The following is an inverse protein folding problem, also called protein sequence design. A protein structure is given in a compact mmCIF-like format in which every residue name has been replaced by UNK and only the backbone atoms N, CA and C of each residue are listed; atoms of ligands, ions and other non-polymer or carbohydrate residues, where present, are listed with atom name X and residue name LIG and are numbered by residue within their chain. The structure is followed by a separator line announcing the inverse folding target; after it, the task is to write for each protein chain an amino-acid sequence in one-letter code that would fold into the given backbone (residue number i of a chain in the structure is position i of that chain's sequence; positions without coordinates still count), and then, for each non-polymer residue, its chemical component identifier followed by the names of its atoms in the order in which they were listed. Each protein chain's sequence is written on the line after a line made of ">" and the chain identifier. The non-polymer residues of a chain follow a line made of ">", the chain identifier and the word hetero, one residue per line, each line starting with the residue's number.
data_IF_215740278402
#
_entry.id   IF_215740278402
#
_cell.length_a   1.000
_cell.length_b   1.000
_cell.length_c   1.000
_cell.angle_alpha   90.00
_cell.angle_beta   90.00
_cell.angle_gamma   90.00
#
_symmetry.space_group_name_H-M   'P 1'
#
loop_
_entity.id
_entity.type
_entity.pdbx_description
1 polymer ?
#
# COMPACT_ATOMS: atom_id res chain seq x y z
N UNK A 1 27.92 -71.13 -13.63
CA UNK A 1 27.73 -70.52 -12.33
C UNK A 1 27.17 -69.10 -12.28
N UNK A 2 25.83 -68.85 -11.90
CA UNK A 2 25.20 -68.15 -11.92
C UNK A 2 25.00 -67.45 -10.68
N UNK A 3 25.42 -66.36 -10.96
CA UNK A 3 24.98 -65.14 -9.81
C UNK A 3 23.89 -64.24 -9.33
N UNK A 4 22.75 -64.92 -8.93
CA UNK A 4 21.65 -64.12 -8.28
C UNK A 4 21.61 -63.15 -7.62
N UNK A 5 20.92 -62.10 -8.16
CA UNK A 5 21.18 -60.42 -7.44
C UNK A 5 19.70 -60.41 -6.62
N UNK A 6 20.05 -60.19 -5.56
CA UNK A 6 18.92 -59.73 -4.77
C UNK A 6 18.47 -58.26 -4.90
N UNK A 7 17.38 -57.83 -5.39
CA UNK A 7 16.47 -56.49 -5.66
C UNK A 7 16.48 -56.17 -3.99
N UNK A 8 16.71 -55.21 -3.29
CA UNK A 8 16.46 -54.93 -2.14
C UNK A 8 15.47 -53.22 -3.06
N UNK A 9 13.82 -53.61 -2.24
CA UNK A 9 13.31 -52.37 -2.95
C UNK A 9 12.93 -51.55 -1.68
N UNK A 10 13.63 -50.49 -2.30
CA UNK A 10 13.25 -49.54 -0.57
C UNK A 10 11.94 -48.48 -0.91
N UNK A 11 10.81 -48.77 -0.27
CA UNK A 11 9.66 -47.83 -0.33
C UNK A 11 10.10 -46.30 0.45
N UNK A 12 10.56 -45.62 -0.96
CA UNK A 12 10.00 -43.81 -0.47
C UNK A 12 8.87 -43.75 0.31
N UNK A 13 9.02 -43.52 1.42
CA UNK A 13 7.45 -42.82 2.00
C UNK A 13 7.75 -41.43 1.12
N UNK A 14 6.36 -40.95 0.35
CA UNK A 14 6.72 -39.60 0.50
C UNK A 14 5.82 -38.90 0.93
N UNK A 15 5.82 -38.39 2.15
CA UNK A 15 5.13 -37.37 2.96
C UNK A 15 4.63 -36.54 2.13
N UNK A 16 3.49 -36.52 2.29
CA UNK A 16 2.92 -35.26 1.23
C UNK A 16 2.71 -34.27 2.28
N UNK A 17 3.34 -33.31 2.23
CA UNK A 17 3.24 -31.97 3.38
C UNK A 17 1.78 -31.09 2.45
N UNK A 18 0.64 -31.24 3.35
CA UNK A 18 -0.79 -30.88 2.87
C UNK A 18 -0.35 -29.52 3.45
N UNK A 19 0.69 -28.78 2.18
CA UNK A 19 0.25 -27.40 2.30
C UNK A 19 -0.90 -26.82 2.86
N UNK A 20 -1.42 -25.70 4.00
CA UNK A 20 -2.75 -25.09 4.55
C UNK A 20 -2.60 -24.31 3.58
N UNK A 21 -4.24 -24.48 2.74
CA UNK A 21 -4.27 -23.46 1.31
C UNK A 21 -4.13 -21.88 2.26
N UNK A 22 -2.97 -21.05 1.58
CA UNK A 22 -3.43 -19.52 1.35
C UNK A 22 -4.53 -19.63 1.46
N UNK A 23 -5.25 -18.55 2.52
CA UNK A 23 -6.37 -18.38 2.30
C UNK A 23 -7.06 -17.29 0.98
N UNK A 24 -7.42 -17.78 0.38
CA UNK A 24 -8.24 -17.21 -1.04
C UNK A 24 -8.70 -16.12 -0.15
N UNK A 25 -8.05 -14.81 -1.25
CA UNK A 25 -8.12 -13.77 -0.65
C UNK A 25 -9.93 -13.40 -1.01
N UNK A 26 -10.83 -13.56 -0.60
CA UNK A 26 -12.34 -13.57 -0.91
C UNK A 26 -12.53 -12.48 -1.64
N UNK A 27 -13.05 -12.59 -2.76
CA UNK A 27 -13.11 -11.26 -3.33
C UNK A 27 -13.84 -10.68 -2.98
N UNK A 28 -13.70 -9.05 -3.05
CA UNK A 28 -13.94 -7.71 -2.40
C UNK A 28 -15.43 -8.02 -2.63
N UNK A 29 -16.09 -7.86 -1.17
CA UNK A 29 -17.83 -8.09 -1.13
C UNK A 29 -18.40 -6.83 -0.80
N UNK A 30 -18.79 -5.86 -1.66
CA UNK A 30 -19.01 -4.88 -1.43
C UNK A 30 -20.59 -4.32 -0.41
N UNK A 31 -21.09 -5.48 -0.22
CA UNK A 31 -22.12 -5.39 1.11
C UNK A 31 -21.39 -5.43 2.70
N UNK A 32 -19.93 -5.70 3.02
CA UNK A 32 -19.02 -5.40 3.96
C UNK A 32 -18.76 -3.91 4.22
N UNK A 33 -19.30 -3.35 2.94
CA UNK A 33 -18.91 -1.66 3.31
C UNK A 33 -20.14 -0.78 3.55
N UNK A 34 -20.19 -0.22 4.44
CA UNK A 34 -21.68 0.30 4.80
C UNK A 34 -21.09 1.88 4.62
N UNK A 35 -20.04 2.57 5.07
CA UNK A 35 -19.14 3.86 4.83
C UNK A 35 -17.91 3.37 4.79
N UNK A 36 -17.75 3.31 3.28
CA UNK A 36 -16.00 2.96 2.91
C UNK A 36 -15.41 4.00 3.18
N UNK A 37 -15.69 5.20 2.81
CA UNK A 37 -14.81 6.27 2.76
C UNK A 37 -14.73 7.09 3.86
N UNK A 38 -15.25 6.64 5.27
CA UNK A 38 -14.86 7.02 6.27
C UNK A 38 -13.84 5.85 6.95
N UNK A 39 -12.74 6.55 6.79
CA UNK A 39 -11.11 5.27 7.42
C UNK A 39 -10.71 5.98 9.08
N UNK A 40 -11.41 5.20 9.90
CA UNK A 40 -10.71 5.45 11.49
C UNK A 40 -10.19 4.54 11.95
N UNK A 41 -9.56 3.42 11.08
CA UNK A 41 -8.84 2.14 11.99
C UNK A 41 -7.73 3.03 12.44
N UNK A 42 -7.66 2.32 14.11
CA UNK A 42 -6.94 3.19 14.80
C UNK A 42 -5.17 2.89 14.62
N UNK A 43 -5.18 1.86 13.82
CA UNK A 43 -3.63 2.21 13.41
C UNK A 43 -3.30 3.04 11.85
N UNK A 44 -4.38 3.08 10.88
CA UNK A 44 -3.97 3.70 9.72
C UNK A 44 -5.46 4.90 9.59
N UNK A 45 -5.50 5.97 10.64
CA UNK A 45 -6.89 6.34 9.98
C UNK A 45 -6.57 7.69 9.30
N UNK A 46 -7.92 7.63 8.05
CA UNK A 46 -7.29 8.67 7.41
C UNK A 46 -8.80 9.80 7.05
N UNK A 47 -7.96 10.95 8.17
CA UNK A 47 -9.52 12.07 7.60
C UNK A 47 -8.92 12.97 6.83
N UNK A 48 -10.48 13.45 6.06
CA UNK A 48 -9.56 14.04 5.13
C UNK A 48 -9.44 15.30 5.20
N UNK A 49 -8.38 16.37 4.58
CA UNK A 49 -7.31 17.43 5.28
C UNK A 49 -6.31 17.22 5.75
N UNK A 50 -6.27 16.28 5.74
CA UNK A 50 -4.69 15.36 7.13
C UNK A 50 -3.42 15.23 5.97
N UNK A 51 -2.26 16.07 6.24
CA UNK A 51 -1.64 15.73 5.57
C UNK A 51 -0.23 14.92 6.06
N UNK A 52 0.97 14.02 5.88
CA UNK A 52 1.55 13.50 6.38
C UNK A 52 3.09 14.38 5.76
N UNK A 53 4.25 14.19 6.38
CA UNK A 53 5.16 14.74 5.06
C UNK A 53 6.12 13.70 5.92
N UNK A 54 7.07 12.78 5.78
CA UNK A 54 7.81 11.61 5.80
C UNK A 54 9.29 12.26 5.25
N UNK A 55 10.39 12.21 5.45
CA UNK A 55 11.61 12.46 5.23
C UNK A 55 12.53 11.21 5.24
N UNK A 56 13.63 11.42 4.80
CA UNK A 56 14.63 10.42 5.04
C UNK A 56 15.70 10.37 3.51
N UNK A 57 16.25 8.75 3.18
CA UNK A 57 16.52 9.04 1.82
C UNK A 57 16.28 7.39 1.66
N UNK A 58 16.75 7.15 0.04
CA UNK A 58 16.62 6.27 -0.89
C UNK A 58 17.44 6.03 -1.96
N UNK A 59 17.72 5.21 -2.50
CA UNK A 59 18.45 4.81 -3.26
C UNK A 59 17.63 4.75 -4.80
N UNK A 60 17.24 5.28 -5.56
CA UNK A 60 16.32 5.26 -6.66
C UNK A 60 17.35 4.98 -8.02
N UNK A 61 18.64 4.37 -7.82
CA UNK A 61 19.21 4.00 -9.05
C UNK A 61 20.46 5.21 -8.97
N UNK A 62 20.77 6.59 -8.48
CA UNK A 62 21.64 7.21 -8.45
C UNK A 62 22.67 7.27 -7.05
N UNK A 63 22.25 6.42 -6.25
CA UNK A 63 23.08 6.21 -4.90
C UNK A 63 21.73 6.74 -4.30
N UNK A 64 22.29 7.28 -2.91
CA UNK A 64 21.86 7.46 -1.57
C UNK A 64 21.63 8.89 -1.71
N UNK A 65 20.14 9.27 -1.98
CA UNK A 65 19.93 10.30 -2.24
C UNK A 65 18.57 11.06 -0.95
N UNK A 66 18.63 12.52 -0.31
CA UNK A 66 17.17 12.81 0.35
C UNK A 66 16.26 12.30 -0.48
N UNK A 67 15.30 11.55 0.08
CA UNK A 67 14.00 11.05 -0.13
C UNK A 67 13.25 11.73 0.90
N UNK A 68 11.78 12.52 0.46
CA UNK A 68 10.06 13.12 1.02
C UNK A 68 9.28 12.60 0.21
N UNK A 69 8.48 11.72 1.04
CA UNK A 69 6.88 11.41 0.92
C UNK A 69 6.15 12.15 1.51
N UNK A 70 5.16 12.94 0.92
CA UNK A 70 3.94 13.93 1.33
C UNK A 70 2.70 13.08 1.22
N UNK A 71 2.08 12.41 1.70
CA UNK A 71 0.60 11.69 2.22
C UNK A 71 -0.07 12.85 2.58
N UNK A 72 -1.01 13.03 1.51
CA UNK A 72 -2.08 13.71 1.21
C UNK A 72 -3.64 13.08 1.25
N UNK A 73 -4.64 13.14 2.67
CA UNK A 73 -6.06 12.50 2.55
C UNK A 73 -6.88 13.67 2.01
N UNK A 74 -7.48 13.37 0.63
CA UNK A 74 -8.22 14.47 -0.11
C UNK A 74 -9.51 13.77 0.75
N UNK A 75 -10.33 14.97 0.18
CA UNK A 75 -12.13 15.19 0.30
C UNK A 75 -12.69 14.28 -1.20
N UNK A 76 -12.18 13.46 -1.85
CA UNK A 76 -12.62 12.58 -2.88
C UNK A 76 -12.89 11.20 -2.65
N UNK A 77 -13.30 10.71 -3.45
CA UNK A 77 -14.13 9.20 -3.64
C UNK A 77 -13.72 8.79 -4.96
N UNK A 78 -13.34 7.90 -4.99
CA UNK A 78 -14.04 6.94 -6.15
C UNK A 78 -14.78 5.90 -6.11
N UNK A 79 -15.68 5.33 -7.39
CA UNK A 79 -16.44 3.96 -7.11
C UNK A 79 -15.03 2.89 -7.90
N UNK A 80 -14.75 1.84 -6.82
CA UNK A 80 -13.84 0.66 -7.30
C UNK A 80 -14.34 -0.13 -6.98
N UNK A 81 -14.73 -1.37 -8.26
CA UNK A 81 -15.46 -2.74 -8.24
C UNK A 81 -16.73 -2.73 -6.77
N UNK A 82 -17.74 -1.73 -7.12
CA UNK A 82 -18.85 -1.50 -6.52
C UNK A 82 -18.30 -0.54 -5.11
N UNK A 83 -17.45 -0.48 -4.49
CA UNK A 83 -16.77 0.13 -3.29
C UNK A 83 -16.65 1.30 -3.57
N UNK A 84 -17.07 2.28 -2.53
CA UNK A 84 -16.71 4.17 -2.90
C UNK A 84 -15.39 4.16 -2.13
N UNK A 85 -14.04 4.04 -2.66
CA UNK A 85 -12.97 4.42 -1.82
C UNK A 85 -12.32 6.16 -1.60
N UNK A 86 -11.52 5.81 -0.32
CA UNK A 86 -11.23 7.66 -0.28
C UNK A 86 -10.00 7.94 -1.20
N UNK A 87 -9.93 9.27 -1.51
CA UNK A 87 -8.74 8.83 -2.37
C UNK A 87 -7.62 9.95 -1.73
N UNK A 88 -6.51 9.16 -1.86
CA UNK A 88 -5.34 9.82 -1.42
C UNK A 88 -4.61 10.28 -2.25
N UNK A 89 -3.71 11.39 -1.99
CA UNK A 89 -2.44 11.92 -2.90
C UNK A 89 -1.21 12.01 -2.74
N UNK A 90 -0.34 11.16 -3.23
CA UNK A 90 0.97 10.49 -2.93
C UNK A 90 2.01 11.42 -3.73
N UNK A 91 2.99 11.87 -3.15
CA UNK A 91 4.05 12.75 -3.91
C UNK A 91 5.58 12.21 -3.64
N UNK A 92 6.19 11.75 -3.92
CA UNK A 92 7.37 11.33 -3.85
C UNK A 92 8.73 12.18 -4.20
N UNK A 93 8.99 12.88 -3.69
CA UNK A 93 10.65 13.21 -4.12
C UNK A 93 11.99 12.69 -3.53
N UNK A 94 12.75 12.53 -4.66
CA UNK A 94 13.92 12.18 -4.26
C UNK A 94 15.12 13.14 -5.02
N UNK A 95 16.18 13.52 -4.08
CA UNK A 95 16.66 14.38 -4.83
C UNK A 95 16.26 15.87 -4.60
N UNK A 96 14.96 16.27 -4.10
CA UNK A 96 14.44 17.30 -4.39
C UNK A 96 13.63 17.69 -5.32
N UNK A 97 13.83 16.25 -6.26
CA UNK A 97 12.42 16.40 -7.86
C UNK A 97 11.63 15.67 -7.13
N UNK A 98 10.31 15.71 -7.94
CA UNK A 98 9.28 14.86 -7.82
C UNK A 98 9.55 13.75 -8.95
N UNK A 99 9.60 12.52 -8.67
CA UNK A 99 9.68 11.29 -9.44
C UNK A 99 8.18 11.03 -9.28
N UNK A 100 7.36 10.33 -8.66
CA UNK A 100 5.75 10.22 -8.44
C UNK A 100 4.79 10.57 -8.37
N UNK A 101 3.51 10.92 -8.89
CA UNK A 101 2.91 11.76 -8.21
C UNK A 101 1.55 10.37 -7.99
N UNK A 102 1.20 10.18 -6.86
CA UNK A 102 0.14 9.05 -7.33
C UNK A 102 -1.56 9.49 -6.48
N UNK A 103 -2.53 8.46 -7.15
CA UNK A 103 -3.55 8.02 -6.74
C UNK A 103 -3.26 6.84 -5.89
N UNK A 104 -3.66 6.79 -5.19
CA UNK A 104 -4.35 5.44 -3.69
C UNK A 104 -5.82 5.41 -3.86
N UNK A 105 -6.40 4.16 -3.68
CA UNK A 105 -7.62 3.70 -3.37
C UNK A 105 -8.10 2.93 -2.11
N UNK A 106 -8.61 4.22 -1.12
CA UNK A 106 -8.78 2.95 0.11
C UNK A 106 -9.99 3.21 0.70
N UNK A 107 -10.51 1.89 1.19
CA UNK A 107 -11.96 1.68 1.71
C UNK A 107 -11.65 0.89 3.45
N UNK A 108 -12.41 0.96 4.26
CA UNK A 108 -12.47 0.51 5.55
C UNK A 108 -14.15 -0.39 5.60
N UNK A 109 -13.88 -1.81 5.76
CA UNK A 109 -14.47 -2.71 6.09
C UNK A 109 -15.67 -2.39 7.09
N UNK A 110 -17.28 -2.94 7.58
CA UNK A 110 -17.59 -2.91 8.61
C UNK A 110 -16.63 -3.46 9.22
N UNK A 111 -16.10 -4.17 9.79
CA UNK A 111 -15.12 -4.76 10.78
C UNK A 111 -13.94 -3.58 11.20
N UNK A 112 -13.80 -2.65 10.11
CA UNK A 112 -12.31 -1.97 10.65
C UNK A 112 -11.45 -2.25 9.92
N UNK A 113 -11.26 -2.93 9.21
CA UNK A 113 -10.26 -3.43 8.14
C UNK A 113 -9.94 -2.50 6.71
N UNK A 114 -8.94 -1.68 6.62
CA UNK A 114 -8.36 -1.19 5.65
C UNK A 114 -8.09 -1.66 4.96
N UNK A 115 -8.48 -1.00 3.24
CA UNK A 115 -8.44 -2.02 1.94
C UNK A 115 -7.48 -0.93 0.89
N UNK A 116 -6.63 -1.68 0.25
CA UNK A 116 -6.01 -0.97 -0.90
C UNK A 116 -7.13 -1.37 -2.22
N UNK A 117 -7.51 -1.09 -2.87
CA UNK A 117 -8.54 -1.23 -4.05
C UNK A 117 -7.74 -0.83 -5.32
N UNK A 118 -6.71 0.20 -5.07
CA UNK A 118 -5.78 0.11 -6.34
C UNK A 118 -5.20 1.57 -6.43
N UNK A 119 -3.90 1.72 -7.08
CA UNK A 119 -3.18 2.63 -7.75
C UNK A 119 -2.65 3.24 -8.79
N UNK A 120 -2.78 4.61 -8.70
CA UNK A 120 -2.35 5.07 -9.99
C UNK A 120 -0.92 5.99 -9.93
N UNK A 121 -0.22 5.44 -9.97
CA UNK A 121 1.43 5.86 -9.68
C UNK A 121 2.27 6.63 -11.34
N UNK A 122 1.82 8.25 -11.08
CA UNK A 122 2.46 8.96 -12.89
C UNK A 122 4.16 9.02 -12.26
N UNK A 123 4.71 8.48 -13.16
CA UNK A 123 6.45 8.75 -12.80
C UNK A 123 6.77 10.08 -13.55
N UNK A 124 7.54 10.80 -13.12
CA UNK A 124 7.82 11.65 -13.49
C UNK A 124 9.88 11.40 -13.85
N UNK A 125 10.56 11.70 -15.02
CA UNK A 125 11.79 12.42 -15.12
C UNK A 125 11.90 13.47 -15.69
N UNK A 126 13.05 14.34 -14.86
CA UNK A 126 13.22 15.25 -15.24
C UNK A 126 12.39 16.46 -15.13
N UNK A 127 11.04 16.35 -14.45
CA UNK A 127 9.88 17.33 -14.06
C UNK A 127 8.82 16.65 -15.25
N UNK A 128 9.04 15.89 -16.25
CA UNK A 128 8.16 15.63 -17.05
C UNK A 128 7.27 14.00 -17.20
N UNK A 129 6.49 14.15 -16.77
CA UNK A 129 5.46 12.62 -17.03
C UNK A 129 5.98 11.62 -18.18
N UNK A 130 6.50 10.49 -17.44
CA UNK A 130 6.89 9.75 -18.83
C UNK A 130 5.89 8.36 -18.70
N UNK A 131 5.24 8.32 -17.56
CA UNK A 131 4.02 7.43 -17.56
C UNK A 131 3.14 6.83 -16.38
N UNK A 132 2.14 6.06 -16.08
CA UNK A 132 1.71 5.28 -14.67
C UNK A 132 1.82 3.90 -15.32
N UNK A 133 2.96 3.17 -14.92
CA UNK A 133 3.06 1.99 -15.56
C UNK A 133 2.82 0.84 -14.69
N UNK A 134 2.82 1.08 -13.02
CA UNK A 134 2.18 0.79 -12.03
C UNK A 134 1.03 0.30 -11.65
N UNK A 135 0.20 0.88 -12.28
CA UNK A 135 -1.78 1.18 -12.52
C UNK A 135 -2.23 0.21 -12.26
N UNK A 136 -2.66 -0.17 -11.23
CA UNK A 136 -3.71 -1.23 -11.17
C UNK A 136 -5.26 -0.61 -10.15
N UNK A 137 -6.29 -1.19 -10.14
CA UNK A 137 -7.51 -1.24 -10.14
C UNK A 137 -8.43 -2.63 -9.84
N UNK A 138 -8.70 -2.82 -8.30
CA UNK A 138 -8.89 -3.71 -7.93
C UNK A 138 -10.55 -4.21 -9.42
N UNK A 139 -10.51 -5.52 -9.44
CA UNK A 139 -11.54 -6.03 -9.93
C UNK A 139 -11.04 -5.85 -11.82
N UNK A 140 -9.94 -5.03 -12.23
CA UNK A 140 -9.90 -4.78 -13.63
C UNK A 140 -8.58 -5.99 -14.26
N UNK A 141 -8.46 -6.48 -15.11
CA UNK A 141 -7.34 -6.93 -15.45
C UNK A 141 -7.04 -8.02 -14.43
N UNK A 142 -7.53 -8.25 -13.65
CA UNK A 142 -7.35 -9.99 -13.03
C UNK A 142 -6.88 -9.30 -11.66
N UNK A 143 -6.45 -7.92 -11.33
CA UNK A 143 -6.06 -7.36 -10.21
C UNK A 143 -7.41 -7.44 -8.77
N UNK A 144 -6.93 -7.76 -7.53
CA UNK A 144 -7.59 -7.97 -6.54
C UNK A 144 -7.18 -6.78 -5.52
N UNK A 145 -8.16 -6.62 -5.05
CA UNK A 145 -7.89 -5.76 -3.85
C UNK A 145 -7.39 -6.77 -2.81
N UNK A 146 -6.35 -5.87 -1.59
CA UNK A 146 -5.57 -6.31 -0.35
C UNK A 146 -6.07 -5.28 1.01
N UNK A 147 -5.34 -6.27 1.63
CA UNK A 147 -5.49 -5.40 3.36
C UNK A 147 -4.47 -4.60 3.36
N UNK A 148 -4.75 -3.55 3.78
CA UNK A 148 -3.40 -2.48 3.82
C UNK A 148 -3.05 -2.23 5.77
N UNK A 149 -4.31 -2.33 6.11
CA UNK A 149 -4.20 -2.62 7.70
C UNK A 149 -5.19 -3.22 8.13
N UNK A 150 -4.81 -4.55 9.16
CA UNK A 150 -6.14 -5.15 9.75
C UNK A 150 -7.04 -4.45 10.75
N UNK A 151 -8.24 -4.77 11.17
CA UNK A 151 -9.02 -4.11 12.02
C UNK A 151 -8.42 -4.35 13.38
N UNK A 152 -8.08 -6.05 13.85
CA UNK A 152 -7.13 -6.02 15.06
C UNK A 152 -5.69 -6.58 14.90
N UNK A 153 -4.47 -5.64 14.15
CA UNK A 153 -3.30 -6.46 14.14
C UNK A 153 -2.67 -6.79 15.72
N UNK A 154 -2.39 -7.88 15.25
CA UNK A 154 -1.56 -8.73 16.61
C UNK A 154 -0.41 -9.49 15.68
N UNK A 155 0.63 -10.06 16.63
CA UNK A 155 1.66 -10.69 16.19
C UNK A 155 0.70 -12.45 16.57
N UNK A 156 1.49 -13.07 15.08
CA UNK A 156 0.95 -14.82 15.16
C UNK A 156 -0.25 -14.75 14.31
N UNK A 157 -0.72 -13.51 13.20
CA UNK A 157 -1.90 -13.44 12.65
C UNK A 157 -1.21 -13.97 10.82
N UNK A 158 -1.81 -14.52 10.39
CA UNK A 158 -1.67 -14.49 9.22
C UNK A 158 -0.87 -13.78 8.06
N UNK A 159 0.09 -13.63 6.89
CA UNK A 159 0.44 -12.42 6.35
C UNK A 159 -0.32 -12.88 5.07
N UNK A 160 -0.83 -11.33 4.71
CA UNK A 160 -1.94 -11.17 4.19
C UNK A 160 -1.48 -10.71 3.16
N UNK A 161 -1.86 -10.20 1.78
CA UNK A 161 -1.62 -10.12 0.59
C UNK A 161 -2.36 -8.13 0.68
N UNK A 162 -1.59 -7.48 0.08
CA UNK A 162 -1.98 -5.46 0.66
C UNK A 162 -2.28 -5.44 -1.05
N UNK A 163 -2.34 -5.95 -1.92
CA UNK A 163 -2.98 -6.03 -3.23
C UNK A 163 -2.63 -7.34 -4.31
N UNK A 164 -2.62 -7.54 -5.43
CA UNK A 164 -2.42 -8.56 -6.09
C UNK A 164 -3.11 -7.86 -7.58
N UNK A 165 -1.92 -7.86 -8.52
CA UNK A 165 -2.01 -6.95 -9.80
C UNK A 165 -0.86 -8.18 -10.84
N UNK A 166 -1.43 -8.97 -11.31
CA UNK A 166 -0.17 -10.06 -11.92
C UNK A 166 0.38 -9.43 -13.55
N UNK A 167 -0.27 -8.78 -14.18
CA UNK A 167 -0.04 -7.90 -14.86
C UNK A 167 0.98 -6.78 -15.10
N UNK A 168 1.36 -6.49 -13.38
CA UNK A 168 2.25 -5.63 -13.02
C UNK A 168 3.48 -5.96 -12.11
N UNK A 169 3.14 -7.54 -12.01
CA UNK A 169 3.75 -7.84 -10.64
C UNK A 169 3.26 -7.99 -9.45
N UNK A 170 2.97 -6.76 -8.88
CA UNK A 170 2.32 -6.52 -7.74
C UNK A 170 1.63 -7.68 -7.14
N UNK A 171 2.58 -8.36 -5.56
CA UNK A 171 1.70 -8.58 -4.86
C UNK A 171 2.38 -8.77 -3.48
N UNK A 172 2.34 -7.33 -3.13
CA UNK A 172 2.95 -7.43 -2.07
C UNK A 172 2.24 -7.57 -0.51
N UNK A 173 3.02 -8.21 0.14
CA UNK A 173 2.18 -9.11 1.51
C UNK A 173 3.13 -8.20 2.64
N UNK A 174 2.39 -8.21 3.76
CA UNK A 174 2.45 -7.71 4.99
C UNK A 174 2.41 -9.19 6.14
N UNK A 175 3.07 -8.88 7.35
CA UNK A 175 2.76 -9.35 8.58
C UNK A 175 3.01 -8.83 9.67
N UNK A 176 2.28 -8.76 11.05
CA UNK A 176 3.12 -8.65 11.86
C UNK A 176 4.11 -8.69 12.66
N UNK A 177 4.97 -8.08 12.61
CA UNK A 177 6.11 -8.54 13.46
C UNK A 177 6.51 -7.95 14.63
N UNK A 178 5.60 -7.13 15.10
CA UNK A 178 6.14 -6.52 16.31
C UNK A 178 4.84 -5.81 17.34
N UNK A 179 4.68 -5.67 18.55
CA UNK A 179 3.04 -4.37 18.72
C UNK A 179 4.33 -4.33 20.09
N UNK A 180 3.73 -3.07 20.88
CA UNK A 180 4.37 -2.07 21.91
C UNK A 180 5.52 -1.70 21.94
N UNK A 181 6.51 -1.24 20.64
CA UNK A 181 7.96 -1.17 20.05
C UNK A 181 7.38 0.61 21.09
N UNK A 182 8.64 0.79 21.72
CA UNK A 182 9.06 2.47 21.36
C UNK A 182 9.95 2.54 20.32
N UNK A 183 9.38 3.97 19.78
CA UNK A 183 10.12 4.81 18.26
C UNK A 183 10.29 5.85 18.10
N UNK A 184 11.04 6.73 18.21
CA UNK A 184 11.17 8.17 18.07
C UNK A 184 11.51 9.01 16.99
N UNK A 185 10.48 9.57 16.45
CA UNK A 185 10.35 10.30 15.20
C UNK A 185 10.75 11.86 15.50
N UNK A 186 10.74 12.75 14.71
CA UNK A 186 11.23 14.04 14.30
C UNK A 186 9.93 14.82 15.69
N UNK A 187 8.69 14.47 15.12
CA UNK A 187 7.39 15.01 15.91
C UNK A 187 7.16 14.44 16.95
N UNK A 188 7.41 13.30 17.74
CA UNK A 188 7.62 13.05 19.61
C UNK A 188 8.21 11.50 19.39
N UNK A 189 8.34 11.12 20.65
CA UNK A 189 8.47 9.49 20.73
C UNK A 189 6.72 9.09 20.89
N UNK A 190 6.89 7.37 20.62
CA UNK A 190 5.32 6.83 20.70
C UNK A 190 6.10 5.55 21.28
N UNK A 191 4.95 5.29 22.13
CA UNK A 191 5.18 3.84 23.17
C UNK A 191 4.76 2.52 22.67
N UNK A 192 3.77 3.17 22.19
CA UNK A 192 2.42 1.87 21.31
C UNK A 192 2.76 1.83 20.28
N UNK A 193 3.92 0.98 19.33
CA UNK A 193 3.82 1.22 18.00
C UNK A 193 3.89 -0.11 17.44
N UNK A 194 3.15 -0.55 16.65
CA UNK A 194 3.15 -1.55 15.49
C UNK A 194 4.29 -1.78 14.52
N UNK A 195 4.25 -2.90 14.52
CA UNK A 195 5.89 -2.98 13.16
C UNK A 195 5.17 -3.58 12.48
N UNK A 196 4.88 -3.68 11.16
CA UNK A 196 4.97 -4.72 10.18
C UNK A 196 6.19 -4.90 9.36
N UNK A 197 6.21 -6.37 8.63
CA UNK A 197 7.18 -6.50 7.86
C UNK A 197 6.41 -6.90 6.59
N UNK A 198 6.87 -5.92 5.66
CA UNK A 198 6.30 -6.22 4.20
C UNK A 198 7.20 -6.76 3.09
N UNK A 199 6.89 -7.31 2.04
CA UNK A 199 7.85 -7.70 0.69
C UNK A 199 7.24 -8.21 -0.51
N UNK A 200 7.78 -7.92 -1.14
CA UNK A 200 7.06 -8.43 -2.17
C UNK A 200 8.00 -9.94 -3.30
N UNK A 201 6.84 -11.29 -2.72
CA UNK A 201 8.03 -12.34 -2.93
C UNK A 201 8.26 -12.57 -4.58
N UNK A 202 8.37 -11.59 -5.55
CA UNK A 202 8.88 -11.37 -7.00
C UNK A 202 10.43 -11.05 -6.33
N UNK A 203 10.49 -10.51 -5.47
CA UNK A 203 11.92 -9.70 -5.22
C UNK A 203 12.24 -10.51 -3.80
N UNK A 204 13.05 -11.86 -3.55
CA UNK A 204 13.50 -12.31 -2.67
C UNK A 204 14.27 -11.95 -1.73
N UNK A 205 13.96 -11.67 -0.68
CA UNK A 205 14.75 -11.14 0.86
C UNK A 205 14.54 -9.70 0.64
N UNK A 206 14.13 -9.03 0.14
CA UNK A 206 14.03 -7.50 0.11
C UNK A 206 12.67 -7.45 0.99
N UNK A 207 12.85 -6.48 1.84
CA UNK A 207 12.29 -6.13 2.60
C UNK A 207 11.74 -5.05 2.94
N UNK A 208 10.10 -4.55 3.70
CA UNK A 208 10.04 -3.07 4.42
C UNK A 208 9.66 -2.88 5.64
N UNK A 209 10.10 -2.37 6.54
CA UNK A 209 9.39 -2.48 7.75
C UNK A 209 8.87 -1.48 8.04
N UNK A 210 7.32 -1.30 8.33
CA UNK A 210 6.68 0.27 8.52
C UNK A 210 6.29 -0.12 10.11
N UNK A 211 6.04 1.46 10.44
CA UNK A 211 6.03 1.67 12.30
C UNK A 211 4.65 2.21 11.83
N UNK A 212 3.40 1.67 12.72
CA UNK A 212 2.39 2.37 13.14
C UNK A 212 2.22 2.91 14.39
N UNK A 213 1.32 3.55 14.62
CA UNK A 213 0.60 4.50 15.99
C UNK A 213 -0.62 4.78 15.89
N UNK A 214 -0.96 4.60 16.94
CA UNK A 214 -2.61 4.74 16.89
C UNK A 214 -2.94 6.51 16.48
N UNK A 215 -4.17 6.42 16.30
CA UNK A 215 -4.43 7.51 15.91
C UNK A 215 -3.63 8.79 15.00
N UNK A 216 -2.32 8.28 14.58
CA UNK A 216 -1.61 8.75 13.40
C UNK A 216 -1.53 8.03 12.29
N UNK A 217 -1.20 6.81 12.20
CA UNK A 217 -0.82 6.06 11.26
C UNK A 217 0.91 5.64 11.15
N UNK A 218 1.05 5.57 10.07
CA UNK A 218 2.94 5.07 9.97
C UNK A 218 3.63 6.08 9.97
N UNK A 219 4.32 6.37 10.65
CA UNK A 219 5.54 7.23 11.68
C UNK A 219 6.94 6.85 11.00
N UNK A 220 7.21 5.61 10.63
CA UNK A 220 8.33 5.47 9.87
C UNK A 220 8.27 3.98 8.75
N UNK A 221 9.50 4.05 7.70
CA UNK A 221 9.71 3.25 6.94
C UNK A 221 11.01 2.45 7.18
N UNK A 222 11.19 1.55 7.20
CA UNK A 222 13.19 1.59 7.40
C UNK A 222 13.14 0.37 6.32
N UNK A 223 14.22 0.03 5.57
CA UNK A 223 14.41 -1.16 4.69
C UNK A 223 15.58 -2.54 5.81
N UNK A 224 14.97 -3.18 4.87
CA UNK A 224 15.65 -4.45 5.96
C UNK A 224 15.74 -5.84 4.66
N UNK A 225 16.62 -6.95 4.94
CA UNK A 225 17.20 -8.07 3.99
C UNK A 225 18.10 -7.23 3.11
N UNK A 226 17.31 -7.55 1.68
CA UNK A 226 18.30 -7.80 0.72
C UNK A 226 17.84 -6.35 -0.27
N UNK A 227 16.96 -5.08 0.54
CA UNK A 227 16.53 -4.17 -0.47
C UNK A 227 17.35 -3.31 -0.36
N UNK A 228 17.01 -3.26 -1.88
CA UNK A 228 18.73 -2.32 -2.44
C UNK A 228 18.73 -0.78 -2.51
N UNK A 229 16.96 -0.03 -2.63
CA UNK A 229 17.05 1.12 -2.55
C UNK A 229 17.26 1.75 -1.01
N UNK A 230 17.03 0.70 -0.37
CA UNK A 230 17.84 0.97 1.49
C UNK A 230 16.85 2.34 1.89
N UNK A 231 15.54 2.24 1.54
CA UNK A 231 14.58 3.47 2.13
C UNK A 231 14.47 3.32 3.47
N UNK A 232 14.47 4.74 4.07
CA UNK A 232 14.55 5.30 5.38
C UNK A 232 13.73 6.18 5.33
N UNK A 233 12.37 6.36 6.05
CA UNK A 233 11.89 7.94 6.30
C UNK A 233 11.33 7.35 7.70
N UNK A 234 10.83 9.39 8.33
CA UNK A 234 10.59 9.45 9.43
C UNK A 234 9.41 10.20 9.39
N UNK A 235 8.44 10.15 10.05
CA UNK A 235 7.37 11.29 10.01
C UNK A 235 7.93 12.01 10.56
N UNK A 236 7.93 13.34 9.48
CA UNK A 236 8.84 14.88 10.21
C UNK A 236 7.26 15.87 10.94
N UNK A 237 5.98 15.80 10.48
CA UNK A 237 5.06 16.43 10.30
C UNK A 237 3.63 16.06 9.74
N UNK A 238 3.07 16.30 10.90
CA UNK A 238 1.32 15.94 10.42
C UNK A 238 0.58 16.87 10.74
N UNK A 239 0.16 17.74 9.62
CA UNK A 239 -0.73 19.16 8.98
C UNK A 239 -2.09 19.10 8.75
N UNK A 240 -2.95 19.37 9.52
CA UNK A 240 -4.57 19.52 9.01
C UNK A 240 -4.85 20.81 8.16
N UNK A 241 -4.85 20.84 7.08
CA UNK A 241 -5.35 21.80 6.09
C UNK A 241 -6.32 22.66 6.50
N UNK A 242 -6.01 24.20 6.00
CA UNK A 242 -7.36 24.87 5.62
C UNK A 242 -8.10 24.64 4.83
N UNK A 243 -9.50 25.17 4.43
CA UNK A 243 -10.06 25.17 3.71
C UNK A 243 -9.60 25.54 2.02
N UNK A 244 -8.95 26.37 1.88
CA UNK A 244 -8.15 26.70 1.07
C UNK A 244 -6.92 26.02 0.44
N UNK A 245 -5.98 25.40 0.99
CA UNK A 245 -5.28 24.55 0.93
C UNK A 245 -6.00 22.65 0.61
N UNK A 246 -7.42 22.20 1.51
CA UNK A 246 -7.93 21.48 0.94
C UNK A 246 -8.42 21.37 -0.58
N UNK A 247 -9.12 22.87 -0.84
CA UNK A 247 -9.59 23.24 -2.34
C UNK A 247 -8.40 23.26 -3.47
N UNK A 248 -7.14 23.05 -3.36
CA UNK A 248 -6.14 23.23 -3.90
C UNK A 248 -6.12 21.97 -4.06
N UNK A 249 -5.63 21.12 -3.31
CA UNK A 249 -5.27 19.19 -2.98
C UNK A 249 -6.53 18.89 -4.28
N UNK A 250 -7.30 19.24 -3.81
CA UNK A 250 -8.65 18.50 -4.65
C UNK A 250 -8.78 18.87 -5.94
N UNK A 251 -8.33 19.93 -6.54
CA UNK A 251 -7.65 20.43 -7.65
C UNK A 251 -6.79 20.02 -8.15
N UNK A 252 -6.26 19.52 -7.86
CA UNK A 252 -5.00 18.92 -8.42
C UNK A 252 -5.03 17.37 -8.54
N UNK A 253 -5.40 16.57 -7.40
CA UNK A 253 -5.93 15.45 -7.36
C UNK A 253 -6.84 15.15 -8.70
N UNK A 254 -8.03 16.05 -9.16
CA UNK A 254 -8.86 15.77 -10.19
C UNK A 254 -7.56 16.28 -11.12
N UNK A 255 -6.98 16.80 -11.51
CA UNK A 255 -5.90 16.89 -12.58
C UNK A 255 -5.46 15.03 -13.07
N UNK A 256 -4.39 14.60 -11.70
CA UNK A 256 -4.30 13.76 -12.20
C UNK A 256 -5.23 12.53 -12.58
N UNK A 257 -6.48 12.28 -11.83
CA UNK A 257 -7.34 11.14 -12.18
C UNK A 257 -8.12 11.42 -13.57
N UNK A 258 -8.11 13.01 -14.02
CA UNK A 258 -9.00 13.14 -15.57
C UNK A 258 -7.62 12.89 -16.36
N UNK A 259 -6.67 13.18 -16.07
CA UNK A 259 -5.31 12.80 -17.15
C UNK A 259 -5.42 11.24 -17.18
N UNK A 260 -5.39 10.30 -15.92
CA UNK A 260 -5.20 8.55 -16.24
C UNK A 260 -6.36 8.20 -17.16
N UNK A 261 -7.13 9.11 -17.40
CA UNK A 261 -8.11 8.58 -18.61
C UNK A 261 -7.32 8.73 -20.15
N UNK A 262 -6.47 9.42 -20.07
CA UNK A 262 -5.56 9.36 -21.17
C UNK A 262 -3.87 8.24 -21.21
N UNK A 263 -3.83 8.35 -20.29
CA UNK A 263 -2.34 7.76 -19.75
C UNK A 263 -2.18 5.77 -19.40
N UNK A 264 -3.58 6.36 -18.68
CA UNK A 264 -4.14 4.44 -18.82
C UNK A 264 -6.05 4.48 -18.87
N UNK A 265 -5.82 4.91 -20.12
CA UNK A 265 -7.03 4.72 -20.48
C UNK A 265 -8.03 3.09 -20.77
N UNK A 266 -6.82 1.92 -20.57
CA UNK A 266 -7.32 0.86 -21.16
C UNK A 266 -8.11 0.53 -19.37
N UNK A 267 -7.55 0.93 -18.67
CA UNK A 267 -8.38 0.78 -16.97
C UNK A 267 -9.16 1.71 -16.66
N UNK A 268 -9.01 3.04 -16.84
CA UNK A 268 -9.56 3.83 -16.16
C UNK A 268 -11.02 4.13 -17.02
N UNK A 269 -11.00 3.84 -17.83
CA UNK A 269 -12.61 3.90 -19.01
C UNK A 269 -13.46 2.79 -18.15
N UNK A 270 -12.98 2.24 -17.36
CA UNK A 270 -14.18 1.13 -16.28
C UNK A 270 -14.08 1.78 -15.45
N UNK A 271 -13.96 2.55 -14.75
CA UNK A 271 -14.16 3.44 -13.84
C UNK A 271 -14.75 4.72 -13.79
N UNK A 272 -15.84 4.50 -12.62
CA UNK A 272 -16.33 6.73 -12.79
C UNK A 272 -15.37 7.40 -12.56
N UNK A 273 -15.15 9.02 -13.05
CA UNK A 273 -14.19 10.15 -12.71
C UNK A 273 -14.63 9.79 -10.68
N UNK A 274 -13.26 10.63 -10.36
CA UNK A 274 -13.31 10.75 -8.75
C UNK A 274 -14.22 11.83 -9.00
N UNK A 275 -14.93 11.97 -7.61
CA UNK A 275 -15.81 13.30 -6.86
C UNK A 275 -15.71 13.30 -5.80
N UNK A 276 -16.10 14.71 -5.14
CA UNK A 276 -15.86 15.24 -4.12
C UNK A 276 -16.91 14.53 -3.48
N UNK A 277 -16.34 14.34 -1.66
CA UNK A 277 -17.30 13.70 -0.58
C UNK A 277 -18.53 14.32 -0.91
N UNK A 278 -19.61 14.27 -0.90
CA UNK A 278 -20.88 14.91 -0.53
C UNK A 278 -20.44 15.11 0.58
N UNK A 279 -21.09 16.34 1.63
CA UNK A 279 -20.93 16.53 2.96
C UNK A 279 -22.56 15.56 3.57
N UNK A 280 -21.77 15.48 4.80
CA UNK A 280 -22.82 14.59 5.75
C UNK A 280 -23.90 15.07 5.67
#
# INVERSE_FOLDING_TARGET
>A
MRRDAVATACAACVLAVAGAPAAATAGLDPARFSDPATIDNAWFPLAPGTQFTLAGSANRGEGQRRHRVVFTVTDLTKIIDGVRALVLWDRDYNGGRLEEGELTFHAQDDAGTVWNLGEYPEEYEHGRLTGAPDTWIAGLSRARAGILMLADPHVGTPSYLQGWAPDIGFADRARVLRTGVRSCVPVRCYGDVLVTDEWNPAEPGAHQRKFYTRGVGNIRVGAAGHDTEGEVLVLERVRHMSAGARSWVRKEALKLDRRAYRVKADLYRHTPPAEPMTAP
#
